data_IF_521129457566
#
_entry.id   IF_521129457566
#
_cell.length_a   1.000
_cell.length_b   1.000
_cell.length_c   1.000
_cell.angle_alpha   90.00
_cell.angle_beta   90.00
_cell.angle_gamma   90.00
#
_symmetry.space_group_name_H-M   'P 1'
#
loop_
_entity.id
_entity.type
_entity.pdbx_description
1 polymer ?
#
# COMPACT_ATOMS: atom_id res chain seq x y z
N UNK A 1 -44.78 -7.46 -15.60
CA UNK A 1 -43.91 -7.69 -15.14
C UNK A 1 -42.38 -7.48 -14.91
N UNK A 2 -42.50 -6.50 -14.27
CA UNK A 2 -41.45 -5.62 -13.77
C UNK A 2 -41.35 -5.53 -11.98
N UNK A 3 -41.33 -6.32 -11.15
CA UNK A 3 -42.01 -6.93 -10.08
C UNK A 3 -40.75 -7.74 -9.26
N UNK A 4 -39.36 -8.41 -10.20
CA UNK A 4 -38.42 -9.57 -9.24
C UNK A 4 -36.96 -8.68 -8.73
N UNK A 5 -36.89 -7.41 -9.29
CA UNK A 5 -35.05 -6.80 -9.40
C UNK A 5 -35.40 -6.61 -7.80
N UNK A 6 -35.93 -6.57 -7.08
CA UNK A 6 -35.92 -5.37 -5.48
C UNK A 6 -35.81 -6.58 -4.25
N UNK A 7 -35.46 -7.62 -5.02
CA UNK A 7 -35.75 -9.13 -3.91
C UNK A 7 -34.31 -9.28 -3.16
N UNK A 8 -32.64 -9.08 -3.60
CA UNK A 8 -31.80 -9.17 -2.94
C UNK A 8 -30.72 -8.51 -2.20
N UNK A 9 -31.52 -7.02 -1.97
CA UNK A 9 -31.10 -6.17 -1.26
C UNK A 9 -31.63 -6.14 0.18
N UNK A 10 -32.05 -7.23 1.19
CA UNK A 10 -31.97 -7.48 2.36
C UNK A 10 -32.04 -8.69 3.32
N UNK A 11 -30.39 -9.31 3.49
CA UNK A 11 -30.13 -9.41 4.02
C UNK A 11 -28.95 -9.74 4.75
N UNK A 12 -29.17 -9.22 5.85
CA UNK A 12 -27.78 -8.90 6.60
C UNK A 12 -26.23 -7.96 6.74
N UNK A 13 -25.99 -7.25 7.57
CA UNK A 13 -25.06 -6.39 7.87
C UNK A 13 -24.83 -5.05 7.63
N UNK A 14 -25.69 -4.52 8.25
CA UNK A 14 -25.66 -3.00 8.20
C UNK A 14 -24.30 -2.26 7.57
N UNK A 15 -24.10 -1.95 6.39
CA UNK A 15 -23.57 -0.99 5.66
C UNK A 15 -22.74 -0.06 6.62
N UNK A 16 -21.66 0.02 7.21
CA UNK A 16 -21.08 0.99 8.02
C UNK A 16 -19.66 1.40 7.10
N UNK A 17 -18.40 2.49 7.65
CA UNK A 17 -18.66 4.00 6.75
C UNK A 17 -18.54 3.70 5.71
N UNK A 18 -18.62 4.91 4.58
CA UNK A 18 -18.30 4.94 3.41
C UNK A 18 -16.79 5.20 3.68
N UNK A 19 -15.85 4.70 3.20
CA UNK A 19 -13.89 5.04 2.55
C UNK A 19 -14.22 5.94 2.15
N UNK A 20 -13.35 7.51 2.55
CA UNK A 20 -13.14 8.52 1.89
C UNK A 20 -11.56 8.51 0.96
N UNK A 21 -11.91 8.18 -0.39
CA UNK A 21 -10.89 8.38 -1.29
C UNK A 21 -10.19 9.73 -0.72
N UNK A 22 -8.59 9.57 -0.86
CA UNK A 22 -7.91 11.09 -1.29
C UNK A 22 -7.99 11.31 -1.96
N UNK A 23 -8.06 13.28 -2.32
CA UNK A 23 -8.11 14.13 -3.40
C UNK A 23 -7.29 13.41 -4.39
N UNK A 24 -7.27 14.49 -5.91
CA UNK A 24 -5.83 14.07 -6.85
C UNK A 24 -4.65 14.86 -5.66
N UNK A 25 -5.14 16.22 -5.42
CA UNK A 25 -3.83 16.91 -4.95
C UNK A 25 -3.18 16.30 -3.75
N UNK A 26 -4.24 15.14 -2.81
CA UNK A 26 -3.57 14.36 -1.62
C UNK A 26 -2.98 13.54 -2.18
N UNK A 27 -3.09 12.70 -3.51
CA UNK A 27 -2.53 11.43 -3.85
C UNK A 27 -1.13 12.35 -4.28
N UNK A 28 -1.18 13.47 -5.43
CA UNK A 28 0.02 13.84 -6.14
C UNK A 28 1.28 13.94 -4.94
N UNK A 29 0.52 15.04 -3.57
CA UNK A 29 1.51 14.99 -2.90
C UNK A 29 2.32 14.01 -2.15
N UNK A 30 1.50 12.94 -2.23
CA UNK A 30 2.03 11.71 -1.52
C UNK A 30 2.72 10.67 -2.05
N UNK A 31 2.95 10.80 -3.86
CA UNK A 31 3.88 10.56 -4.75
C UNK A 31 4.33 11.39 -4.93
N UNK A 32 4.45 12.43 -4.83
CA UNK A 32 6.02 14.00 -4.48
C UNK A 32 6.67 13.80 -3.69
N UNK A 33 6.05 13.04 -2.79
CA UNK A 33 6.72 12.80 -0.87
C UNK A 33 7.89 11.53 -0.99
N UNK A 34 6.54 11.00 -1.54
CA UNK A 34 7.69 9.58 -1.56
C UNK A 34 9.05 9.77 -2.50
N UNK A 35 8.69 10.31 -4.10
CA UNK A 35 9.76 10.23 -5.07
C UNK A 35 10.82 11.02 -4.54
N UNK A 36 10.45 12.00 -3.74
CA UNK A 36 11.73 12.96 -2.88
C UNK A 36 12.54 12.24 -1.68
N UNK A 37 11.61 10.92 -1.08
CA UNK A 37 12.14 9.97 -0.21
C UNK A 37 13.23 9.18 -0.60
N UNK A 38 12.69 8.54 -1.77
CA UNK A 38 13.21 8.14 -2.83
C UNK A 38 14.78 8.39 -3.04
N UNK A 39 14.43 9.20 -4.24
CA UNK A 39 15.51 9.86 -5.13
C UNK A 39 16.46 10.63 -4.13
N UNK A 40 16.47 11.20 -2.92
CA UNK A 40 17.15 11.91 -1.48
C UNK A 40 17.96 11.15 -1.11
N UNK A 41 17.01 11.32 0.43
CA UNK A 41 17.73 10.19 1.53
C UNK A 41 18.37 9.06 1.51
N UNK A 42 16.94 8.20 0.64
CA UNK A 42 17.18 6.73 0.74
C UNK A 42 18.32 6.32 -0.24
N UNK A 43 18.45 7.02 -1.57
CA UNK A 43 19.43 6.94 -2.73
C UNK A 43 20.68 6.87 -1.72
N UNK A 44 21.11 8.04 -1.34
CA UNK A 44 22.67 8.00 -0.87
C UNK A 44 22.71 7.85 0.69
N UNK A 45 21.82 7.52 1.55
CA UNK A 45 21.83 6.36 2.92
C UNK A 45 22.10 5.27 2.45
N UNK A 46 21.36 4.52 0.91
CA UNK A 46 21.94 3.02 0.80
C UNK A 46 23.48 3.25 -0.33
N UNK A 47 23.98 4.72 -0.37
CA UNK A 47 25.63 4.54 -0.71
C UNK A 47 26.48 4.71 -0.24
N UNK A 48 25.85 5.23 0.92
CA UNK A 48 26.86 5.21 2.28
C UNK A 48 27.18 3.97 3.25
N UNK A 49 25.79 2.94 3.25
CA UNK A 49 25.75 1.82 3.54
C UNK A 49 27.00 0.83 2.45
N UNK A 50 26.73 1.00 1.43
CA UNK A 50 28.07 0.40 0.27
C UNK A 50 28.92 0.46 1.07
N UNK A 51 29.39 1.78 0.73
CA UNK A 51 31.16 2.54 1.40
C UNK A 51 31.44 2.08 2.98
N UNK A 52 30.66 1.95 3.50
CA UNK A 52 30.73 1.08 4.98
C UNK A 52 31.12 -0.08 4.78
N UNK A 53 30.63 -0.57 4.02
CA UNK A 53 30.45 -2.17 3.47
C UNK A 53 32.06 -1.98 2.91
N UNK A 54 32.60 -1.45 2.18
CA UNK A 54 33.93 -1.39 1.17
C UNK A 54 35.18 -1.14 2.31
N UNK A 55 34.49 -0.29 3.39
CA UNK A 55 35.49 0.11 4.22
C UNK A 55 35.81 -0.94 5.09
N UNK A 56 34.64 -1.72 5.93
CA UNK A 56 35.30 -2.93 6.72
C UNK A 56 36.01 -3.77 5.90
N UNK A 57 36.05 -4.19 5.10
CA UNK A 57 36.79 -5.22 3.78
C UNK A 57 38.16 -4.45 3.94
N UNK A 58 38.26 -3.46 3.82
CA UNK A 58 39.99 -2.30 3.80
C UNK A 58 40.87 -2.35 5.19
N UNK A 59 39.66 -2.34 6.44
CA UNK A 59 40.17 -2.42 7.50
C UNK A 59 40.85 -3.74 8.39
N UNK A 60 41.76 -3.51 9.15
CA UNK A 60 42.82 -4.67 9.65
C UNK A 60 42.51 -5.36 10.87
N UNK A 61 42.47 -4.07 11.78
CA UNK A 61 41.77 -4.02 12.79
C UNK A 61 40.51 -4.53 13.37
N UNK A 62 40.94 -6.06 14.16
CA UNK A 62 39.65 -6.41 13.94
C UNK A 62 37.72 -5.90 14.96
N UNK A 63 38.64 -4.86 16.01
CA UNK A 63 38.08 -4.07 16.84
C UNK A 63 37.34 -2.66 16.34
N UNK A 64 38.17 -2.09 15.27
CA UNK A 64 37.74 -1.06 14.30
C UNK A 64 37.02 -1.59 13.06
N UNK A 65 36.86 -2.92 13.11
CA UNK A 65 36.22 -3.80 11.82
C UNK A 65 34.65 -3.49 12.43
N UNK A 66 34.54 -4.57 13.52
CA UNK A 66 33.49 -4.28 14.44
C UNK A 66 32.79 -3.37 14.58
N UNK A 67 33.38 -2.35 14.52
CA UNK A 67 32.92 -0.53 14.98
C UNK A 67 32.40 -0.35 13.50
N UNK A 68 32.54 -0.26 12.64
CA UNK A 68 32.49 0.07 11.10
C UNK A 68 31.04 -0.72 10.88
N UNK A 69 31.42 -2.25 11.01
CA UNK A 69 30.76 -3.59 10.74
C UNK A 69 28.99 -2.65 11.58
N UNK A 70 29.14 -2.67 12.62
CA UNK A 70 28.02 -1.78 13.41
C UNK A 70 27.27 -1.05 12.94
N UNK A 71 28.20 0.29 12.50
CA UNK A 71 27.92 1.44 11.92
C UNK A 71 26.75 1.17 10.79
N UNK A 72 27.60 0.58 9.68
CA UNK A 72 27.51 0.12 8.65
C UNK A 72 25.75 -0.84 8.62
N UNK A 73 25.48 -1.52 9.60
CA UNK A 73 24.50 -1.90 10.18
C UNK A 73 23.38 -1.17 10.52
N UNK A 74 24.03 -0.28 11.27
CA UNK A 74 22.81 1.55 11.50
C UNK A 74 21.96 1.59 10.71
N UNK A 75 23.16 2.17 9.73
CA UNK A 75 22.54 2.78 8.13
C UNK A 75 21.48 1.92 7.53
N UNK A 76 21.63 0.67 7.53
CA UNK A 76 20.78 -0.18 6.80
C UNK A 76 19.47 -0.02 7.64
N UNK A 77 19.52 -0.21 8.97
CA UNK A 77 18.12 -0.24 9.53
C UNK A 77 17.73 1.56 9.05
N UNK A 78 18.35 2.25 9.09
CA UNK A 78 17.91 3.82 8.70
C UNK A 78 17.36 3.68 6.85
N UNK A 79 17.68 3.03 6.38
CA UNK A 79 16.76 2.87 4.61
C UNK A 79 16.25 2.07 5.05
N UNK A 80 15.81 1.04 5.86
CA UNK A 80 14.69 0.02 6.12
C UNK A 80 13.29 1.32 6.52
N UNK A 81 13.57 2.05 7.47
CA UNK A 81 12.69 3.31 8.26
C UNK A 81 12.63 3.94 6.72
N UNK A 82 13.25 4.88 6.49
CA UNK A 82 13.02 5.49 4.85
C UNK A 82 11.92 4.86 3.98
N UNK A 83 12.25 3.34 4.00
CA UNK A 83 11.71 2.59 2.78
C UNK A 83 10.18 2.83 2.92
N UNK A 84 9.93 2.16 4.77
CA UNK A 84 9.08 1.94 4.90
C UNK A 84 8.22 3.00 4.97
N UNK A 85 8.59 4.62 5.57
CA UNK A 85 7.99 6.15 5.21
C UNK A 85 7.30 5.96 4.10
N UNK A 86 8.61 5.54 2.87
CA UNK A 86 7.76 6.24 1.42
C UNK A 86 7.08 5.12 1.23
N UNK A 87 6.67 4.18 1.55
CA UNK A 87 5.83 2.59 1.22
C UNK A 87 4.39 3.22 1.96
N UNK A 88 4.48 3.83 2.80
CA UNK A 88 3.65 4.52 3.92
C UNK A 88 2.87 5.46 3.11
N UNK A 89 3.60 6.31 2.40
CA UNK A 89 3.10 7.47 1.44
C UNK A 89 2.70 7.26 0.10
N UNK A 90 3.09 6.29 -0.80
CA UNK A 90 2.68 5.83 -1.72
C UNK A 90 2.78 4.85 -2.34
N UNK A 91 2.80 3.52 -2.64
CA UNK A 91 3.35 2.26 -2.91
C UNK A 91 3.98 2.21 -3.94
N UNK A 92 5.38 1.75 -4.11
CA UNK A 92 6.73 2.11 -5.22
C UNK A 92 6.22 1.20 -6.36
N UNK A 93 5.86 0.36 -5.98
CA UNK A 93 5.04 -1.11 -7.28
C UNK A 93 3.74 -0.45 -7.75
N UNK A 94 3.41 0.82 -7.53
CA UNK A 94 1.46 0.90 -8.41
C UNK A 94 2.15 1.35 -10.25
N UNK A 95 3.81 2.61 -9.88
CA UNK A 95 3.61 3.51 -11.41
C UNK A 95 4.35 2.16 -12.17
N UNK A 96 4.88 1.04 -12.34
CA UNK A 96 5.15 0.11 -12.83
C UNK A 96 4.24 -1.55 -12.88
N UNK A 97 3.99 -1.45 -11.89
CA UNK A 97 3.26 -3.30 -11.80
C UNK A 97 1.33 -2.86 -11.83
N UNK A 98 1.01 -1.73 -11.34
CA UNK A 98 -0.19 -1.27 -11.50
C UNK A 98 -0.98 -1.77 -10.11
N UNK A 99 -2.31 -1.52 -9.75
CA UNK A 99 -2.86 -1.87 -8.97
C UNK A 99 -2.77 -3.11 -8.00
N UNK A 100 -2.72 -4.37 -8.58
CA UNK A 100 -3.02 -5.30 -7.95
C UNK A 100 -1.50 -6.07 -7.60
N UNK A 101 -0.58 -5.79 -8.20
CA UNK A 101 0.67 -6.18 -7.77
C UNK A 101 1.26 -5.33 -6.51
N UNK A 102 1.13 -3.73 -6.20
CA UNK A 102 1.08 -2.80 -5.23
C UNK A 102 0.24 -3.52 -3.74
N UNK A 103 -0.99 -3.70 -4.42
CA UNK A 103 -1.80 -4.10 -3.22
C UNK A 103 -1.28 -5.34 -1.96
N UNK A 104 -1.18 -6.28 -3.36
CA UNK A 104 -0.57 -8.00 -3.14
C UNK A 104 0.72 -7.58 -1.91
N UNK A 105 1.84 -6.72 -2.48
CA UNK A 105 2.74 -6.45 -1.61
C UNK A 105 2.43 -5.67 -0.34
N UNK A 106 1.76 -4.53 -0.36
CA UNK A 106 1.23 -3.96 0.87
C UNK A 106 0.66 -5.31 1.85
N UNK A 107 0.03 -5.82 1.47
CA UNK A 107 -0.99 -7.32 2.35
C UNK A 107 0.29 -8.18 2.70
N UNK A 108 1.17 -8.50 2.04
CA UNK A 108 2.26 -9.15 2.35
C UNK A 108 3.01 -8.80 3.89
N UNK A 109 3.96 -7.49 3.49
CA UNK A 109 4.48 -6.95 4.65
C UNK A 109 3.38 -6.24 5.84
N UNK A 110 2.10 -6.82 5.77
CA UNK A 110 1.38 -6.29 6.93
C UNK A 110 0.78 -7.77 7.57
N UNK A 111 1.04 -8.84 7.07
CA UNK A 111 0.55 -10.03 7.24
C UNK A 111 -0.43 -10.44 7.03
N UNK A 112 -0.92 -9.96 6.27
CA UNK A 112 -2.71 -9.91 5.71
C UNK A 112 -3.26 -11.21 4.44
N UNK A 113 -4.26 -12.20 4.84
CA UNK A 113 -4.58 -12.85 3.40
C UNK A 113 -5.42 -11.95 2.50
N UNK A 114 -4.87 -11.75 1.45
CA UNK A 114 -5.43 -10.76 0.72
C UNK A 114 -6.15 -11.70 -0.64
N UNK A 115 -7.28 -11.12 -0.74
CA UNK A 115 -7.89 -11.51 -2.51
C UNK A 115 -8.20 -10.62 -2.96
N UNK A 116 -8.20 -10.58 -4.12
CA UNK A 116 -7.96 -9.57 -5.68
C UNK A 116 -8.66 -9.92 -6.47
N UNK A 117 -9.69 -9.27 -6.80
CA UNK A 117 -10.70 -8.91 -7.92
C UNK A 117 -10.73 -7.72 -8.57
N UNK A 118 -9.70 -7.40 -9.33
CA UNK A 118 -9.63 -5.84 -9.43
C UNK A 118 -10.03 -5.81 -11.05
N UNK A 119 -10.99 -5.23 -11.68
CA UNK A 119 -11.64 -4.81 -13.17
C UNK A 119 -10.52 -3.47 -13.38
N UNK A 120 -9.87 -3.18 -13.77
CA UNK A 120 -9.18 -1.67 -13.85
C UNK A 120 -8.91 -1.36 -15.31
N UNK A 121 -9.45 -2.14 -16.25
CA UNK A 121 -9.64 -1.34 -17.54
C UNK A 121 -10.25 -0.29 -17.38
N UNK A 122 -9.36 0.63 -18.31
CA UNK A 122 -10.13 2.38 -18.69
C UNK A 122 -9.69 3.03 -17.40
N UNK A 123 -8.96 2.75 -16.10
CA UNK A 123 -8.93 3.51 -15.28
C UNK A 123 -7.21 4.73 -15.71
N UNK A 124 -7.42 5.95 -15.09
CA UNK A 124 -6.30 7.29 -15.94
C UNK A 124 -5.93 6.85 -14.51
N UNK A 125 -4.67 7.35 -14.93
CA UNK A 125 -3.53 7.31 -13.55
C UNK A 125 -3.47 8.12 -12.21
N UNK A 126 -4.52 8.80 -12.29
CA UNK A 126 -5.49 9.49 -11.13
C UNK A 126 -5.91 8.42 -9.92
N UNK A 127 -7.15 7.94 -11.05
CA UNK A 127 -7.89 7.50 -10.43
C UNK A 127 -7.63 6.26 -9.75
N UNK A 128 -6.45 5.66 -10.95
CA UNK A 128 -5.72 4.05 -10.12
C UNK A 128 -5.00 4.20 -9.26
N UNK A 129 -4.27 5.66 -8.60
CA UNK A 129 -3.65 6.15 -7.62
C UNK A 129 -4.67 6.46 -6.28
N UNK A 130 -5.07 6.61 -6.28
CA UNK A 130 -6.61 7.04 -5.35
C UNK A 130 -6.62 5.79 -4.66
N UNK A 131 -7.32 5.01 -5.93
CA UNK A 131 -8.01 3.74 -5.67
C UNK A 131 -6.83 3.17 -5.39
N UNK A 132 -6.07 2.54 -5.52
CA UNK A 132 -4.48 1.80 -4.89
C UNK A 132 -4.55 2.74 -3.44
N UNK A 133 -4.14 4.11 -3.43
CA UNK A 133 -3.67 4.41 -2.25
C UNK A 133 -5.14 3.70 -0.76
N UNK A 134 -6.20 4.43 -1.61
CA UNK A 134 -7.43 4.42 -0.75
C UNK A 134 -7.56 2.48 0.09
N UNK A 135 -7.44 1.60 -0.93
CA UNK A 135 -7.20 0.50 -0.61
C UNK A 135 -6.09 -0.08 0.59
N UNK A 136 -4.80 0.41 0.44
CA UNK A 136 -3.65 0.32 0.98
C UNK A 136 -3.59 0.67 2.48
N UNK A 137 -4.34 2.10 2.18
CA UNK A 137 -4.37 2.82 3.64
C UNK A 137 -5.78 1.74 4.54
N UNK A 138 -6.78 1.39 4.06
CA UNK A 138 -7.40 0.91 4.89
C UNK A 138 -6.64 -0.89 5.34
N UNK A 139 -5.89 -1.26 4.34
CA UNK A 139 -4.71 -2.69 4.34
C UNK A 139 -3.99 -2.01 5.69
N UNK A 140 -3.29 -1.32 6.01
CA UNK A 140 -2.36 -1.06 6.89
C UNK A 140 -3.04 -0.59 8.03
N UNK A 141 -4.70 -0.44 8.43
CA UNK A 141 -5.58 -0.10 9.60
C UNK A 141 -5.36 -1.77 9.96
N UNK A 142 -5.60 -2.67 9.54
CA UNK A 142 -6.05 -3.87 9.81
C UNK A 142 -5.05 -4.93 10.81
N UNK A 143 -5.14 -5.50 11.53
CA UNK A 143 -4.38 -6.13 12.09
C UNK A 143 -3.75 -7.44 11.48
N UNK A 144 -2.60 -8.10 11.77
CA UNK A 144 -2.14 -9.10 11.15
C UNK A 144 -2.78 -10.29 11.42
N UNK A 145 -2.88 -11.35 10.17
CA UNK A 145 -3.59 -12.47 10.34
C UNK A 145 -5.31 -12.20 9.41
N UNK A 146 -5.56 -10.70 9.32
CA UNK A 146 -6.72 -10.48 8.63
C UNK A 146 -6.97 -11.43 7.44
N UNK A 147 -8.05 -12.01 7.51
CA UNK A 147 -8.45 -12.02 5.38
C UNK A 147 -9.28 -11.08 4.90
N UNK A 148 -8.79 -10.75 3.62
CA UNK A 148 -9.64 -9.48 2.97
C UNK A 148 -9.38 -9.78 1.90
N UNK A 149 -10.97 -9.23 1.45
CA UNK A 149 -11.27 -9.38 0.05
C UNK A 149 -11.48 -8.22 -0.36
N UNK A 150 -10.89 -7.57 -2.05
CA UNK A 150 -10.89 -6.48 -2.57
C UNK A 150 -11.15 -6.78 -3.83
N UNK A 151 -12.46 -6.04 -3.93
CA UNK A 151 -13.32 -5.75 -5.47
C UNK A 151 -13.30 -4.25 -5.90
N UNK A 152 -12.62 -4.31 -6.69
CA UNK A 152 -12.24 -2.93 -7.81
C UNK A 152 -13.39 -3.16 -8.67
N UNK A 153 -14.35 -1.85 -9.09
CA UNK A 153 -15.37 -2.33 -10.64
C UNK A 153 -14.80 -0.75 -11.04
N UNK A 154 -14.16 -0.56 -12.48
CA UNK A 154 -14.41 0.64 -13.18
C UNK A 154 -15.54 0.45 -14.29
N UNK A 155 -16.26 1.75 -13.76
CA UNK A 155 -17.86 2.29 -15.01
C UNK A 155 -17.00 3.27 -16.05
N UNK A 156 -18.03 4.16 -17.00
CA UNK A 156 -17.82 4.99 -17.37
C UNK A 156 -17.11 6.18 -16.30
N UNK A 157 -17.66 6.63 -15.45
CA UNK A 157 -17.98 7.51 -14.67
C UNK A 157 -17.19 7.55 -12.81
N UNK A 158 -17.89 6.20 -12.84
CA UNK A 158 -17.77 5.79 -11.23
C UNK A 158 -16.12 4.57 -11.35
N UNK A 159 -16.01 4.92 -10.04
CA UNK A 159 -15.21 3.68 -9.61
C UNK A 159 -15.70 2.91 -7.98
N UNK A 160 -15.83 1.96 -8.29
CA UNK A 160 -16.65 0.84 -7.00
C UNK A 160 -15.48 0.44 -6.41
N UNK A 161 -15.13 0.44 -4.91
CA UNK A 161 -14.83 -0.56 -4.44
C UNK A 161 -15.03 -1.12 -2.97
N UNK A 162 -14.90 -2.43 -2.85
CA UNK A 162 -15.41 -2.93 -1.54
C UNK A 162 -14.19 -3.63 -0.88
N UNK A 163 -14.58 -3.61 0.14
CA UNK A 163 -13.63 -3.99 1.19
C UNK A 163 -14.74 -5.58 1.86
N UNK A 164 -13.84 -6.49 2.26
CA UNK A 164 -14.78 -7.55 3.16
C UNK A 164 -13.19 -7.77 3.84
N UNK A 165 -13.38 -7.48 5.20
CA UNK A 165 -12.82 -8.06 6.23
C UNK A 165 -13.59 -9.19 7.00
N UNK A 166 -12.50 -10.51 7.19
CA UNK A 166 -12.70 -11.75 7.91
C UNK A 166 -11.86 -11.59 9.05
N UNK A 167 -12.05 -11.65 10.34
CA UNK A 167 -11.26 -11.27 11.45
C UNK A 167 -11.49 -12.59 12.44
N UNK A 168 -10.44 -13.34 13.02
CA UNK A 168 -10.43 -14.29 13.68
C UNK A 168 -11.62 -13.70 15.02
N UNK A 169 -12.97 -14.60 15.16
CA UNK A 169 -13.19 -14.23 16.52
C UNK A 169 -14.78 -12.95 16.27
N UNK A 170 -14.09 -12.62 15.15
CA UNK A 170 -15.14 -11.58 14.83
C UNK A 170 -16.23 -11.77 13.80
N UNK A 171 -17.51 -10.71 13.60
CA UNK A 171 -18.03 -11.14 12.45
C UNK A 171 -17.81 -10.04 11.49
N UNK A 172 -18.01 -10.35 10.05
CA UNK A 172 -17.07 -9.91 9.23
C UNK A 172 -17.57 -8.08 8.67
N UNK A 173 -16.79 -7.38 8.30
CA UNK A 173 -16.73 -5.98 8.27
C UNK A 173 -17.09 -5.74 6.96
N UNK A 174 -18.02 -4.84 6.49
CA UNK A 174 -17.75 -4.87 4.94
C UNK A 174 -18.04 -2.90 4.85
N UNK A 175 -17.08 -2.79 3.99
CA UNK A 175 -16.45 -1.49 3.72
C UNK A 175 -16.73 -0.85 1.87
N UNK A 176 -16.75 -0.16 1.56
CA UNK A 176 -16.94 0.58 0.59
C UNK A 176 -16.61 1.87 -0.03
N UNK A 177 -16.28 2.27 -1.12
CA UNK A 177 -15.85 3.65 -1.66
C UNK A 177 -16.47 3.83 -3.35
N UNK A 178 -16.87 5.03 -3.47
CA UNK A 178 -16.74 5.59 -4.60
C UNK A 178 -15.86 6.62 -5.01
N UNK A 179 -15.46 6.16 -6.46
CA UNK A 179 -14.44 7.81 -6.71
C UNK A 179 -15.00 7.82 -8.29
N UNK A 180 -15.09 8.91 -8.71
CA UNK A 180 -14.97 9.73 -9.77
C UNK A 180 -13.58 9.69 -10.49
N UNK A 181 -13.72 9.18 -12.23
CA UNK A 181 -13.27 8.88 -13.18
C UNK A 181 -12.80 10.45 -13.53
N UNK A 182 -11.58 10.72 -13.73
CA UNK A 182 -11.46 12.45 -14.52
C UNK A 182 -11.88 12.36 -15.79
#
# INVERSE_FOLDING_TARGET
MIGLLLGLLRRAGGWRPRLRPPTPDAAELRRDLERVLHDGPALRTSALALELGLLAVTVTDPCQRERVEAAQHTVRLVLDDLRQVGEALYPPVLPGAGIEPALRSVAERHGLALTLDVVAAGLDADARSRTCLLVADHLRSLRPDTAVAVRVRAGRHLIRVRITEDRPGAAPRRHWAVLRCA
#
